data_IF_899945517666
#
_entry.id   IF_899945517666
#
_cell.length_a   1.000
_cell.length_b   1.000
_cell.length_c   1.000
_cell.angle_alpha   90.00
_cell.angle_beta   90.00
_cell.angle_gamma   90.00
#
_symmetry.space_group_name_H-M   'P 1'
#
loop_
_entity.id
_entity.type
_entity.pdbx_description
1 polymer ?
#
# COMPACT_ATOMS: atom_id res chain seq x y z
N UNK A 1 -12.34 16.41 4.31
CA UNK A 1 -11.42 15.78 5.19
C UNK A 1 -11.91 14.23 4.46
N UNK A 2 -11.19 13.23 4.01
CA UNK A 2 -11.00 11.97 3.97
C UNK A 2 -10.37 11.18 5.36
N UNK A 3 -11.11 9.77 5.39
CA UNK A 3 -10.35 8.93 6.00
C UNK A 3 -9.96 7.65 4.64
N UNK A 4 -8.71 7.26 5.24
CA UNK A 4 -7.63 6.18 4.24
C UNK A 4 -7.65 5.40 5.34
N UNK A 5 -7.61 3.98 4.65
CA UNK A 5 -7.28 2.79 6.16
C UNK A 5 -6.63 1.89 5.41
N UNK A 6 -5.85 0.92 5.86
CA UNK A 6 -4.86 -0.16 4.74
C UNK A 6 -5.44 -1.30 5.64
N UNK A 7 -4.78 -2.25 4.94
CA UNK A 7 -4.66 -3.60 5.87
C UNK A 7 -3.71 -4.63 5.20
N UNK A 8 -2.62 -3.71 4.18
CA UNK A 8 -1.94 -4.92 3.63
C UNK A 8 -0.90 -5.27 3.98
N UNK A 9 -0.27 -5.61 5.22
CA UNK A 9 -0.60 -7.09 5.90
C UNK A 9 -0.66 -7.38 7.36
N UNK A 10 -0.44 -8.07 7.95
CA UNK A 10 -0.97 -8.70 8.97
C UNK A 10 -1.56 -7.91 10.26
N UNK A 11 -1.25 -6.59 10.15
CA UNK A 11 -1.81 -5.55 10.66
C UNK A 11 -2.35 -4.22 9.92
N UNK A 12 -2.58 -3.52 10.28
CA UNK A 12 -2.93 -1.96 9.49
C UNK A 12 -2.78 -0.47 10.30
N UNK A 13 -3.58 0.19 9.28
CA UNK A 13 -3.39 1.36 9.96
C UNK A 13 -4.54 2.09 9.38
N UNK A 14 -4.91 3.72 9.77
CA UNK A 14 -5.99 4.60 9.25
C UNK A 14 -5.26 6.20 9.65
N UNK A 15 -5.97 7.21 8.38
CA UNK A 15 -5.68 8.70 8.28
C UNK A 15 -6.71 9.40 8.35
N UNK A 16 -6.68 10.38 9.12
CA UNK A 16 -7.83 11.47 8.47
C UNK A 16 -7.01 12.77 7.99
N UNK A 17 -7.16 12.66 6.50
CA UNK A 17 -6.72 13.78 5.64
C UNK A 17 -7.27 14.69 5.41
N UNK A 18 -6.40 15.95 5.24
CA UNK A 18 -7.22 17.32 4.86
C UNK A 18 -7.89 17.36 3.23
N UNK A 19 -8.68 18.60 3.20
CA UNK A 19 -8.68 19.09 1.82
C UNK A 19 -7.33 19.41 0.95
N UNK A 20 -6.27 19.76 1.44
CA UNK A 20 -4.87 19.94 0.76
C UNK A 20 -3.96 18.53 0.63
N UNK A 21 -4.58 17.48 1.17
CA UNK A 21 -3.72 16.50 1.44
C UNK A 21 -2.72 16.24 2.24
N UNK A 22 -2.93 17.28 3.90
CA UNK A 22 -2.00 17.80 5.01
C UNK A 22 -2.73 16.05 5.69
N UNK A 23 -2.18 15.07 6.25
CA UNK A 23 -2.62 14.13 7.13
C UNK A 23 -2.62 14.89 8.73
N UNK A 24 -3.99 15.22 8.81
CA UNK A 24 -4.27 15.30 10.02
C UNK A 24 -3.98 14.40 11.15
N UNK A 25 -4.46 13.07 11.06
CA UNK A 25 -3.98 12.12 12.60
C UNK A 25 -3.68 10.94 11.52
N UNK A 26 -2.87 10.40 12.50
CA UNK A 26 -2.63 8.73 11.86
C UNK A 26 -2.20 8.04 12.82
N UNK A 27 -3.17 6.54 13.00
CA UNK A 27 -3.04 5.50 13.59
C UNK A 27 -2.55 4.06 13.20
N UNK A 28 -1.70 3.42 13.78
CA UNK A 28 -1.38 2.28 13.57
C UNK A 28 -1.81 0.87 14.36
N UNK A 29 -1.95 0.03 14.15
CA UNK A 29 -2.50 -1.27 14.76
C UNK A 29 -1.49 -2.05 15.70
N UNK A 30 -0.22 -1.16 15.84
CA UNK A 30 1.03 -1.72 16.45
C UNK A 30 1.05 -2.87 16.58
N UNK A 31 0.57 -3.79 15.23
CA UNK A 31 1.22 -5.32 15.42
C UNK A 31 -0.43 -5.97 15.76
N UNK A 32 -1.36 -5.63 16.46
CA UNK A 32 -2.84 -6.35 16.44
C UNK A 32 -3.46 -6.18 15.23
N UNK A 33 -3.81 -8.00 15.31
CA UNK A 33 -4.20 -8.28 13.54
C UNK A 33 -5.06 -7.40 13.12
N UNK A 34 -5.45 -7.34 12.32
CA UNK A 34 -6.45 -6.34 11.04
C UNK A 34 -7.69 -6.79 11.40
N UNK A 35 -8.20 -8.09 11.31
CA UNK A 35 -9.48 -8.76 11.84
C UNK A 35 -9.86 -8.35 13.24
N UNK A 36 -9.22 -7.98 13.93
CA UNK A 36 -9.67 -7.72 15.39
C UNK A 36 -9.63 -6.11 15.56
N UNK A 37 -8.61 -5.51 14.92
CA UNK A 37 -8.59 -3.83 15.14
C UNK A 37 -9.35 -2.88 14.64
N UNK A 38 -8.68 -3.19 12.99
CA UNK A 38 -9.48 -2.03 11.81
C UNK A 38 -10.44 -1.38 12.09
N UNK A 39 -12.08 -2.01 12.78
CA UNK A 39 -12.60 -1.72 12.79
C UNK A 39 -13.02 -0.27 14.23
N UNK A 40 -12.74 -0.63 15.11
CA UNK A 40 -12.47 -0.30 15.91
C UNK A 40 -11.42 1.45 15.85
N UNK A 41 -10.30 1.47 15.19
CA UNK A 41 -9.59 2.39 14.58
C UNK A 41 -10.24 2.73 14.02
N UNK A 42 -10.61 2.41 12.88
CA UNK A 42 -11.60 3.35 11.84
C UNK A 42 -12.94 4.15 12.60
N UNK A 43 -13.42 3.81 13.42
CA UNK A 43 -14.41 4.04 14.69
C UNK A 43 -14.11 4.98 14.91
N UNK A 44 -12.83 5.10 15.78
CA UNK A 44 -11.99 6.24 16.87
C UNK A 44 -11.96 7.36 15.36
N UNK A 45 -11.32 6.96 14.22
CA UNK A 45 -11.29 8.48 13.66
C UNK A 45 -12.93 8.89 13.33
N UNK A 46 -13.80 8.49 12.72
CA UNK A 46 -14.74 8.89 12.83
C UNK A 46 -15.31 9.56 14.12
N UNK A 47 -15.16 8.74 15.05
CA UNK A 47 -15.75 9.66 16.25
C UNK A 47 -14.84 11.12 16.61
N UNK A 48 -13.89 11.32 16.12
CA UNK A 48 -13.12 12.07 16.41
C UNK A 48 -12.70 13.48 15.50
N UNK A 49 -13.28 12.85 14.13
CA UNK A 49 -13.24 13.93 13.16
C UNK A 49 -14.62 14.49 12.28
N UNK A 50 -15.61 13.24 12.80
CA UNK A 50 -16.87 13.13 12.00
C UNK A 50 -16.89 12.24 10.58
N UNK A 51 -17.88 12.34 10.31
CA UNK A 51 -18.29 11.71 8.96
C UNK A 51 -17.15 12.36 7.96
N UNK A 52 -16.51 11.82 6.97
CA UNK A 52 -15.64 12.23 6.01
C UNK A 52 -16.46 12.58 4.54
N UNK A 53 -15.88 13.26 4.01
CA UNK A 53 -16.58 12.99 2.46
C UNK A 53 -16.16 12.24 1.26
N UNK A 54 -15.24 11.29 1.74
CA UNK A 54 -15.01 10.05 1.02
C UNK A 54 -14.15 9.16 2.29
N UNK A 55 -14.06 7.71 1.69
CA UNK A 55 -13.04 7.03 1.76
C UNK A 55 -12.11 6.71 0.68
N UNK A 56 -10.90 6.26 1.25
CA UNK A 56 -9.65 5.83 0.52
C UNK A 56 -9.14 4.34 0.99
N UNK A 57 -9.24 3.22 0.73
CA UNK A 57 -8.94 1.96 1.02
C UNK A 57 -7.95 1.29 0.09
N UNK A 58 -6.77 0.55 0.65
CA UNK A 58 -6.08 -0.60 0.04
C UNK A 58 -6.70 -1.21 -0.76
N UNK A 59 -6.78 -1.32 -2.44
CA UNK A 59 -7.37 -2.56 -3.06
C UNK A 59 -6.16 -3.59 -2.99
N UNK A 60 -5.03 -3.46 -2.34
CA UNK A 60 -4.16 -4.54 -2.84
C UNK A 60 -2.93 -3.94 -4.12
N UNK A 61 -2.10 -5.15 -4.29
CA UNK A 61 -2.08 -6.18 -3.62
C UNK A 61 -1.46 -6.24 -2.09
N UNK A 62 -1.78 -7.38 -1.38
CA UNK A 62 -1.41 -7.40 0.00
C UNK A 62 -2.20 -8.39 0.74
N UNK A 63 -2.38 -8.54 1.58
CA UNK A 63 -2.92 -10.00 2.73
C UNK A 63 -4.46 -10.24 2.73
N UNK A 64 -4.32 -11.43 2.18
CA UNK A 64 -5.93 -11.58 1.92
C UNK A 64 -7.13 -11.19 2.52
N UNK A 65 -6.85 -11.49 3.92
CA UNK A 65 -7.42 -11.27 5.23
C UNK A 65 -7.45 -9.97 5.28
N UNK A 66 -6.53 -9.20 5.36
CA UNK A 66 -6.29 -8.30 6.00
C UNK A 66 -7.08 -6.90 4.66
N UNK A 67 -6.99 -7.20 3.21
CA UNK A 67 -7.69 -6.57 2.29
C UNK A 67 -9.20 -6.48 2.41
N UNK A 68 -9.50 -7.85 2.74
CA UNK A 68 -11.26 -7.97 2.79
C UNK A 68 -11.80 -7.61 3.83
N UNK A 69 -11.18 -7.61 4.82
CA UNK A 69 -11.83 -6.79 6.34
C UNK A 69 -12.01 -5.04 6.18
N UNK A 70 -11.10 -4.51 5.67
CA UNK A 70 -10.58 -3.52 4.99
C UNK A 70 -11.71 -2.63 3.80
N UNK A 71 -11.62 -3.75 2.79
CA UNK A 71 -12.62 -3.56 1.94
C UNK A 71 -14.33 -3.54 2.47
N UNK A 72 -14.55 -4.31 2.86
CA UNK A 72 -15.63 -4.64 3.47
C UNK A 72 -15.92 -3.67 4.60
N UNK A 73 -15.58 -3.35 5.56
CA UNK A 73 -15.05 -1.99 6.28
C UNK A 73 -15.50 -0.89 5.55
N UNK A 74 -15.00 -0.45 4.87
CA UNK A 74 -15.21 0.69 3.25
C UNK A 74 -16.46 0.94 3.02
N UNK A 75 -16.70 -0.45 2.22
CA UNK A 75 -18.29 -0.79 1.60
C UNK A 75 -19.42 -0.23 2.54
N UNK A 76 -19.43 -0.80 4.06
CA UNK A 76 -20.42 -0.47 4.93
C UNK A 76 -20.55 0.72 5.27
N UNK A 77 -19.23 1.42 5.64
CA UNK A 77 -19.53 2.95 6.23
C UNK A 77 -19.77 3.58 4.83
N UNK A 78 -19.58 3.32 3.58
CA UNK A 78 -20.03 4.15 2.61
C UNK A 78 -21.55 4.17 2.22
N UNK A 79 -22.10 2.99 2.37
CA UNK A 79 -23.36 2.41 2.26
C UNK A 79 -23.96 3.19 3.38
N UNK A 80 -23.72 3.18 4.72
CA UNK A 80 -24.52 3.71 5.66
C UNK A 80 -24.61 5.38 5.33
N UNK A 81 -23.08 5.98 5.10
CA UNK A 81 -22.89 7.62 5.20
C UNK A 81 -23.40 8.04 3.60
N UNK A 82 -23.41 7.06 2.87
CA UNK A 82 -23.48 7.62 1.07
C UNK A 82 -22.15 8.15 0.62
N UNK A 83 -21.13 7.35 1.07
CA UNK A 83 -19.65 8.02 0.47
C UNK A 83 -19.33 7.28 -0.43
N UNK A 84 -18.47 8.32 -1.56
CA UNK A 84 -17.60 8.03 -2.60
C UNK A 84 -16.19 7.20 -1.84
N UNK A 85 -16.15 5.86 -2.36
CA UNK A 85 -14.72 5.16 -2.09
C UNK A 85 -13.76 5.20 -3.16
N UNK A 86 -12.39 5.46 -2.65
CA UNK A 86 -11.15 5.21 -3.60
C UNK A 86 -10.46 4.37 -3.84
N UNK A 87 -10.65 3.37 -4.49
CA UNK A 87 -9.34 2.26 -4.40
C UNK A 87 -7.82 2.44 -4.45
N UNK A 88 -7.17 2.42 -3.78
CA UNK A 88 -5.76 2.31 -3.24
C UNK A 88 -4.70 1.16 -4.06
N UNK A 89 -4.12 1.67 -4.79
CA UNK A 89 -3.19 0.18 -5.40
C UNK A 89 -1.63 0.13 -4.06
N UNK A 90 -1.53 -0.69 -3.35
CA UNK A 90 -0.73 -0.73 -2.55
C UNK A 90 0.67 -0.44 -3.26
N UNK A 91 1.10 -1.13 -4.18
CA UNK A 91 2.39 -0.82 -4.45
C UNK A 91 2.91 0.63 -5.17
N UNK A 92 1.90 1.24 -5.64
CA UNK A 92 1.52 2.69 -6.03
C UNK A 92 1.63 3.62 -4.69
N UNK A 93 0.81 3.43 -3.59
CA UNK A 93 0.87 3.91 -2.17
C UNK A 93 2.36 3.89 -1.76
N UNK A 94 3.19 2.42 -1.86
CA UNK A 94 4.50 2.01 -1.35
C UNK A 94 5.56 3.35 -2.15
N UNK A 95 5.24 3.24 -3.73
CA UNK A 95 5.87 4.45 -4.38
C UNK A 95 6.02 5.68 -3.79
N UNK A 96 4.24 6.38 -3.47
CA UNK A 96 4.36 7.94 -3.48
C UNK A 96 5.07 8.05 -1.96
N UNK A 97 5.03 7.01 -0.94
CA UNK A 97 5.66 7.27 0.20
C UNK A 97 6.98 7.79 0.38
N UNK A 98 7.76 7.42 -0.96
CA UNK A 98 9.07 7.58 -1.01
C UNK A 98 9.42 8.64 -1.55
N UNK A 99 8.71 9.57 -2.27
CA UNK A 99 8.87 10.28 -2.76
C UNK A 99 9.24 10.88 -4.09
N UNK A 100 9.40 11.61 -4.70
CA UNK A 100 9.88 11.68 -6.56
C UNK A 100 10.86 10.77 -6.60
N UNK A 101 10.66 9.86 -7.70
CA UNK A 101 11.53 8.97 -8.11
C UNK A 101 10.86 8.00 -9.49
N UNK A 102 12.00 7.16 -9.60
CA UNK A 102 11.58 5.85 -10.08
C UNK A 102 11.72 4.67 -9.18
N UNK A 103 10.58 3.78 -9.17
CA UNK A 103 10.62 3.55 -7.82
C UNK A 103 10.04 1.73 -8.48
N UNK A 104 10.83 0.35 -7.90
CA UNK A 104 10.00 -0.61 -8.10
C UNK A 104 9.98 -1.73 -6.94
N UNK A 105 8.59 -1.22 -6.57
CA UNK A 105 7.75 -1.64 -5.03
C UNK A 105 7.63 -2.92 -5.43
N UNK A 106 8.23 -4.08 -4.20
CA UNK A 106 8.21 -5.31 -4.03
C UNK A 106 7.43 -5.99 -2.61
N UNK A 107 5.62 -5.92 -2.53
CA UNK A 107 5.14 -6.63 -1.63
C UNK A 107 4.86 -8.13 -1.88
N UNK A 108 5.44 -9.00 -1.03
CA UNK A 108 5.69 -10.62 -0.48
C UNK A 108 4.13 -11.19 -0.89
N UNK A 109 3.71 -11.97 -1.26
CA UNK A 109 2.39 -12.82 -0.69
C UNK A 109 2.94 -13.99 -0.40
N UNK A 110 2.54 -15.31 0.48
CA UNK A 110 2.87 -16.13 1.11
C UNK A 110 2.98 -17.15 0.48
N UNK A 111 4.22 -17.93 0.85
CA UNK A 111 4.62 -18.78 -0.46
C UNK A 111 5.68 -18.93 -1.74
N UNK A 112 5.76 -17.78 -1.51
CA UNK A 112 6.92 -17.86 -3.00
C UNK A 112 6.48 -17.37 -4.25
N UNK A 113 5.45 -15.95 -4.10
CA UNK A 113 5.14 -15.24 -4.75
C UNK A 113 5.44 -13.71 -4.17
N UNK A 114 5.68 -12.98 -5.29
CA UNK A 114 5.84 -11.58 -4.88
C UNK A 114 5.20 -10.75 -5.58
N UNK A 115 4.91 -9.76 -5.48
CA UNK A 115 3.77 -8.54 -6.23
C UNK A 115 4.81 -7.61 -6.39
N UNK A 116 5.15 -6.94 -7.93
CA UNK A 116 5.79 -6.16 -8.31
C UNK A 116 5.81 -5.22 -9.43
N UNK A 117 5.80 -3.89 -9.72
CA UNK A 117 5.31 -3.14 -10.54
C UNK A 117 6.09 -1.80 -11.07
N UNK A 118 6.71 -1.14 -11.76
CA UNK A 118 7.61 -0.35 -12.06
C UNK A 118 6.51 1.52 -12.02
N UNK A 119 6.80 2.32 -10.86
CA UNK A 119 6.21 3.48 -10.45
C UNK A 119 7.05 4.42 -10.92
N UNK A 120 7.15 5.39 -11.71
CA UNK A 120 7.52 6.69 -11.89
C UNK A 120 6.61 7.79 -10.38
N UNK A 121 7.36 8.28 -10.13
CA UNK A 121 6.74 9.44 -9.23
C UNK A 121 7.58 10.34 -9.34
N UNK A 122 6.67 11.73 -9.70
CA UNK A 122 6.73 13.26 -9.80
C UNK A 122 5.87 14.32 -9.64
N UNK A 123 6.57 15.06 -8.69
CA UNK A 123 6.01 16.08 -7.82
C UNK A 123 4.71 15.44 -7.22
N UNK A 124 4.86 14.61 -6.46
CA UNK A 124 3.83 13.84 -6.07
C UNK A 124 2.76 12.95 -6.63
N UNK A 125 2.82 12.79 -7.90
CA UNK A 125 1.98 11.91 -8.81
C UNK A 125 2.56 11.12 -9.22
N UNK A 126 1.76 10.04 -8.66
CA UNK A 126 2.36 8.09 -9.31
C UNK A 126 1.61 8.28 -10.96
N UNK A 127 2.59 7.90 -11.73
CA UNK A 127 2.82 7.08 -13.27
C UNK A 127 3.11 5.52 -13.18
N UNK A 128 1.85 4.48 -13.47
CA UNK A 128 2.39 3.05 -13.41
C UNK A 128 3.03 2.83 -14.79
N UNK A 129 4.22 2.74 -14.57
CA UNK A 129 4.94 2.70 -15.80
C UNK A 129 5.29 1.01 -16.47
N UNK A 130 5.31 0.05 -15.25
CA UNK A 130 4.72 -1.21 -15.99
C UNK A 130 3.63 -1.68 -14.91
N UNK A 131 2.56 -2.31 -15.49
CA UNK A 131 1.23 -2.93 -14.39
C UNK A 131 1.63 -3.91 -13.54
N UNK A 132 1.16 -3.83 -12.39
CA UNK A 132 1.16 -4.56 -10.87
C UNK A 132 1.20 -6.36 -11.43
N UNK A 133 1.83 -7.29 -11.17
CA UNK A 133 2.12 -8.74 -11.68
C UNK A 133 2.57 -9.19 -10.61
N UNK A 134 2.02 -10.24 -10.15
CA UNK A 134 2.46 -11.60 -9.08
C UNK A 134 3.57 -12.30 -10.26
N UNK A 135 4.32 -12.64 -9.88
CA UNK A 135 5.43 -13.50 -10.07
C UNK A 135 6.12 -14.39 -9.10
N UNK A 136 6.46 -16.03 -9.27
CA UNK A 136 6.76 -16.99 -8.46
C UNK A 136 8.36 -16.68 -7.82
N UNK A 137 8.98 -16.54 -6.69
CA UNK A 137 9.79 -16.01 -6.64
C UNK A 137 11.43 -16.62 -7.53
N UNK A 138 10.93 -18.08 -7.57
CA UNK A 138 11.96 -18.84 -8.39
C UNK A 138 12.18 -18.44 -10.02
N UNK A 139 11.17 -17.68 -10.14
CA UNK A 139 10.80 -17.53 -11.74
C UNK A 139 12.32 -16.11 -12.18
N UNK A 140 12.43 -16.19 -13.18
CA UNK A 140 12.46 -14.96 -13.68
C UNK A 140 11.33 -14.21 -14.27
N UNK A 141 11.00 -13.27 -13.85
CA UNK A 141 9.87 -11.59 -14.50
C UNK A 141 11.17 -11.65 -15.68
N UNK A 142 9.47 -11.17 -16.54
CA UNK A 142 9.70 -10.14 -17.52
C UNK A 142 9.58 -8.90 -16.87
N UNK A 143 10.88 -7.90 -17.11
CA UNK A 143 10.50 -6.68 -16.18
C UNK A 143 10.97 -5.85 -17.50
N UNK A 144 10.05 -4.38 -17.29
CA UNK A 144 11.05 -3.26 -18.29
C UNK A 144 12.03 -2.96 -18.10
N UNK A 145 12.55 -2.49 -19.38
CA UNK A 145 13.75 -1.97 -19.12
C UNK A 145 14.61 -1.09 -18.48
N UNK A 146 13.40 0.06 -17.80
CA UNK A 146 14.11 1.26 -17.00
C UNK A 146 14.22 0.95 -15.21
N UNK A 147 13.47 -1.01 -15.17
CA UNK A 147 13.66 -1.05 -14.16
C UNK A 147 15.18 -1.26 -13.16
N UNK A 148 15.56 -1.53 -14.39
CA UNK A 148 17.20 -1.49 -14.02
C UNK A 148 17.63 0.00 -13.51
N UNK A 149 17.37 1.19 -13.73
CA UNK A 149 17.67 2.58 -13.07
C UNK A 149 17.10 2.94 -11.76
N UNK A 150 15.97 2.03 -11.30
CA UNK A 150 15.17 1.94 -10.47
C UNK A 150 15.61 1.60 -8.95
N UNK A 151 14.56 1.91 -8.21
CA UNK A 151 15.26 1.75 -6.63
C UNK A 151 14.26 0.42 -6.26
N UNK A 152 14.33 -0.56 -5.47
CA UNK A 152 13.40 -1.65 -5.10
C UNK A 152 13.40 -1.23 -3.38
N UNK A 153 11.89 -1.35 -3.18
CA UNK A 153 11.64 -1.11 -2.16
C UNK A 153 10.31 -1.53 -1.94
N UNK A 154 10.27 -1.85 -0.75
CA UNK A 154 9.15 -2.74 0.46
C UNK A 154 9.34 -4.06 0.91
N UNK A 155 8.75 -5.08 1.48
CA UNK A 155 8.75 -5.99 2.46
C UNK A 155 9.51 -7.06 1.70
N UNK A 156 9.50 -6.99 0.40
CA UNK A 156 10.20 -7.87 0.10
C UNK A 156 11.96 -8.22 0.07
N UNK A 157 12.10 -7.15 0.46
CA UNK A 157 13.79 -7.24 1.01
C UNK A 157 14.42 -7.37 1.29
N UNK A 158 13.48 -7.37 2.79
CA UNK A 158 13.72 -8.27 4.41
C UNK A 158 12.84 -9.66 4.37
N UNK A 159 11.93 -9.89 3.78
CA UNK A 159 11.76 -10.89 3.99
C UNK A 159 11.76 -12.34 3.07
N UNK A 160 12.64 -11.88 2.15
CA UNK A 160 13.17 -12.73 0.72
C UNK A 160 14.65 -12.08 0.13
N UNK A 161 15.54 -12.22 0.91
CA UNK A 161 16.98 -11.71 0.95
C UNK A 161 17.12 -12.38 -0.43
N UNK A 162 17.85 -11.48 -1.29
CA UNK A 162 18.42 -11.56 -2.59
C UNK A 162 17.66 -11.50 -3.87
N UNK A 163 16.13 -12.05 -4.18
CA UNK A 163 14.78 -11.64 -4.69
C UNK A 163 15.20 -10.83 -5.91
N UNK A 164 15.78 -9.09 -5.08
CA UNK A 164 15.77 -8.34 -5.71
C UNK A 164 17.01 -8.39 -7.29
N UNK A 165 17.92 -8.57 -5.99
CA UNK A 165 19.43 -8.84 -7.03
C UNK A 165 19.11 -10.19 -8.24
N UNK A 166 18.39 -11.09 -8.15
CA UNK A 166 18.38 -12.98 -8.88
C UNK A 166 17.64 -11.75 -9.88
N UNK A 167 16.24 -11.11 -9.89
CA UNK A 167 15.36 -10.32 -10.52
C UNK A 167 15.73 -9.57 -11.77
N UNK A 168 17.11 -8.27 -10.66
CA UNK A 168 17.69 -7.61 -11.75
C UNK A 168 18.71 -7.03 -10.83
N UNK A 169 19.79 -7.84 -11.40
CA UNK A 169 20.93 -7.33 -11.26
C UNK A 169 21.58 -6.29 -10.95
N UNK A 170 22.04 -5.62 -10.02
CA UNK A 170 22.47 -4.41 -10.20
C UNK A 170 21.56 -3.22 -9.57
N UNK A 171 20.13 -3.96 -9.56
CA UNK A 171 19.06 -3.04 -9.17
C UNK A 171 19.71 -2.45 -7.56
N UNK A 172 19.23 -1.07 -7.35
CA UNK A 172 19.53 -0.49 -6.03
C UNK A 172 18.74 -1.12 -5.05
N UNK A 173 18.67 -1.43 -3.94
CA UNK A 173 17.96 -1.12 -2.75
C UNK A 173 17.87 -0.45 -1.59
N UNK A 174 16.25 -0.06 -1.73
CA UNK A 174 15.98 1.39 -0.74
C UNK A 174 15.10 0.99 0.75
N UNK A 175 14.38 1.44 1.16
CA UNK A 175 13.34 1.21 2.22
C UNK A 175 12.54 -0.15 2.43
N UNK A 176 13.14 -0.87 2.98
CA UNK A 176 12.15 -2.62 3.46
C UNK A 176 10.47 -2.07 4.04
N UNK A 177 10.59 -0.68 4.44
CA UNK A 177 9.21 -0.19 4.69
C UNK A 177 7.76 -1.20 4.37
N UNK A 178 6.73 -1.54 4.65
CA UNK A 178 5.53 -1.51 4.49
C UNK A 178 4.71 -0.34 4.13
N UNK A 179 4.23 -0.14 3.05
CA UNK A 179 3.33 0.79 3.27
C UNK A 179 2.09 1.17 4.00
N UNK A 180 1.56 2.10 4.41
CA UNK A 180 0.72 2.37 5.20
C UNK A 180 -0.36 3.50 5.05
N UNK A 181 -1.61 4.07 5.75
CA UNK A 181 -2.90 4.60 5.15
C UNK A 181 -2.28 6.25 4.67
N UNK A 182 -0.96 6.69 4.91
CA UNK A 182 -0.62 7.35 4.29
C UNK A 182 -0.19 8.09 2.80
N UNK A 183 0.30 6.83 2.35
CA UNK A 183 0.73 6.41 1.12
C UNK A 183 -0.29 6.56 0.03
#
# INVERSE_FOLDING_TARGET
>A
MIIAFEAIGRSGSGCAVDAAGAVIEHVALDGIEAEVGLAALVQGLYSRHGVPHALAVAAGPGSFTGLRVAVVLARTLAWMDALPVHPVDSLVALALMQGDGLWWPLVPLKRDTTFHALVRVASGRAEVIAATIATADDDQPTLDALTSGAVAVGPALTQKPGLAERWCPGARSGSPAMPDARG
#
